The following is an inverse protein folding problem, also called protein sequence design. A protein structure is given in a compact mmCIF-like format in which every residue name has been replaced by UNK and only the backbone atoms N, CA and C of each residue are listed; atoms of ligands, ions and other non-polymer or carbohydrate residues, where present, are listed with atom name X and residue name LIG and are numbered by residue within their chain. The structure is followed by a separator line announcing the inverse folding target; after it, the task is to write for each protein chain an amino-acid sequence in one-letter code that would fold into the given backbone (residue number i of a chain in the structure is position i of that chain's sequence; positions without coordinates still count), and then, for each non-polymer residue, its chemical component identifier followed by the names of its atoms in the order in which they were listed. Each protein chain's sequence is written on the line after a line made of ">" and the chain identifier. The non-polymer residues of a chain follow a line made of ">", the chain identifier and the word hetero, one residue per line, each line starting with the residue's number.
data_IF_446359756463
#
_entry.id   IF_446359756463
#
_cell.length_a   1.000
_cell.length_b   1.000
_cell.length_c   1.000
_cell.angle_alpha   90.00
_cell.angle_beta   90.00
_cell.angle_gamma   90.00
#
_symmetry.space_group_name_H-M   'P 1'
#
loop_
_entity.id
_entity.type
_entity.pdbx_description
1 polymer ?
#
# COMPACT_ATOMS: atom_id res chain seq x y z
N UNK A 1 -35.85 5.42 7.61
CA UNK A 1 -35.59 6.78 6.99
C UNK A 1 -34.81 7.36 8.19
N UNK A 2 -33.58 8.33 7.71
CA UNK A 2 -33.20 8.93 8.84
C UNK A 2 -33.58 10.27 8.02
N UNK A 3 -33.83 11.80 9.16
CA UNK A 3 -34.09 12.68 8.66
C UNK A 3 -32.78 13.12 7.81
N UNK A 4 -32.69 14.24 7.05
CA UNK A 4 -32.12 14.65 6.08
C UNK A 4 -30.78 15.29 6.94
N UNK A 5 -31.46 16.39 7.88
CA UNK A 5 -30.58 16.95 9.04
C UNK A 5 -29.93 16.04 9.47
N UNK A 6 -30.08 15.03 10.07
CA UNK A 6 -29.39 13.75 11.05
C UNK A 6 -28.29 12.98 9.80
N UNK A 7 -28.64 13.23 8.47
CA UNK A 7 -28.03 12.84 7.68
C UNK A 7 -26.54 13.54 6.93
N UNK A 8 -26.80 15.37 7.26
CA UNK A 8 -25.65 16.07 7.50
C UNK A 8 -24.88 15.92 8.35
N UNK A 9 -25.62 15.53 9.56
CA UNK A 9 -24.66 16.01 10.64
C UNK A 9 -23.73 13.99 10.69
N UNK A 10 -23.87 12.97 10.16
CA UNK A 10 -23.30 12.00 10.09
C UNK A 10 -22.01 12.26 9.13
N UNK A 11 -22.65 12.97 7.97
CA UNK A 11 -21.34 13.30 7.11
C UNK A 11 -20.03 13.84 7.53
N UNK A 12 -20.50 14.95 8.22
CA UNK A 12 -19.95 16.14 8.49
C UNK A 12 -18.64 15.52 9.85
N UNK A 13 -19.71 14.50 10.38
CA UNK A 13 -18.80 14.17 11.90
C UNK A 13 -17.95 12.95 11.10
N UNK A 14 -18.24 11.91 10.15
CA UNK A 14 -17.36 10.79 9.78
C UNK A 14 -16.48 11.65 8.61
N UNK A 15 -16.21 12.88 8.40
CA UNK A 15 -15.40 13.74 7.49
C UNK A 15 -14.47 14.19 8.48
N UNK A 16 -14.91 15.02 9.59
CA UNK A 16 -14.12 15.82 10.04
C UNK A 16 -13.03 14.32 11.01
N UNK A 17 -13.52 13.45 12.16
CA UNK A 17 -13.24 12.60 12.33
C UNK A 17 -12.85 11.00 11.59
N UNK A 18 -13.66 10.43 11.11
CA UNK A 18 -12.76 9.23 10.49
C UNK A 18 -12.14 9.56 9.33
N UNK A 19 -12.31 10.51 8.27
CA UNK A 19 -11.43 10.62 7.19
C UNK A 19 -10.46 11.06 7.77
N UNK A 20 -9.86 10.72 8.58
CA UNK A 20 -8.17 11.34 8.92
C UNK A 20 -7.11 10.52 9.02
N UNK A 21 -6.10 10.28 9.52
CA UNK A 21 -4.50 9.43 9.27
C UNK A 21 -4.52 8.84 10.65
N UNK A 22 -4.89 9.37 11.38
CA UNK A 22 -5.23 8.54 13.14
C UNK A 22 -5.83 7.69 13.40
N UNK A 23 -6.74 7.70 12.26
CA UNK A 23 -8.09 6.43 12.22
C UNK A 23 -8.79 5.95 13.64
N UNK A 24 -9.25 7.13 13.91
CA UNK A 24 -10.05 7.06 15.47
C UNK A 24 -10.75 5.63 15.21
N UNK A 25 -11.13 4.96 16.52
CA UNK A 25 -12.32 4.04 16.50
C UNK A 25 -13.32 4.26 15.73
N UNK A 26 -14.06 3.46 15.59
CA UNK A 26 -15.67 3.45 14.94
C UNK A 26 -16.66 3.83 16.56
N UNK A 27 -15.89 3.47 17.12
CA UNK A 27 -16.92 3.39 18.97
C UNK A 27 -16.34 5.57 18.77
N UNK A 28 -15.40 5.96 19.08
CA UNK A 28 -14.95 7.30 18.82
C UNK A 28 -16.05 8.36 18.09
N UNK A 29 -16.31 7.91 16.89
CA UNK A 29 -17.03 8.59 15.61
C UNK A 29 -18.45 8.66 15.66
N UNK A 30 -19.48 7.57 16.46
CA UNK A 30 -20.62 7.37 16.74
C UNK A 30 -20.68 8.29 17.96
N UNK A 31 -19.90 8.22 18.87
CA UNK A 31 -19.98 8.92 19.69
C UNK A 31 -19.90 10.42 19.29
N UNK A 32 -19.35 10.96 18.87
CA UNK A 32 -19.47 12.35 18.10
C UNK A 32 -20.60 12.56 17.20
N UNK A 33 -21.02 11.58 16.52
CA UNK A 33 -22.15 11.73 15.61
C UNK A 33 -23.43 11.36 16.82
N UNK A 34 -23.62 11.23 18.14
CA UNK A 34 -24.11 11.08 18.93
C UNK A 34 -24.53 12.67 19.80
N UNK A 35 -23.17 12.99 19.96
CA UNK A 35 -23.04 14.41 20.51
C UNK A 35 -23.57 15.43 20.03
N UNK A 36 -23.22 15.21 18.50
CA UNK A 36 -23.54 16.66 17.23
C UNK A 36 -25.46 15.94 17.42
N UNK A 37 -25.82 15.34 16.94
CA UNK A 37 -27.14 14.79 17.04
C UNK A 37 -27.77 15.81 18.05
N UNK A 38 -27.62 15.33 19.78
CA UNK A 38 -28.62 16.20 20.64
C UNK A 38 -28.11 17.36 20.90
N UNK A 39 -27.15 17.97 20.40
CA UNK A 39 -26.62 19.21 20.56
C UNK A 39 -28.18 20.16 19.34
N UNK A 40 -27.92 19.64 18.74
CA UNK A 40 -28.99 19.90 17.62
C UNK A 40 -30.19 19.63 17.99
N UNK A 41 -30.22 19.21 19.11
CA UNK A 41 -32.10 18.56 18.87
C UNK A 41 -32.45 17.47 18.41
N UNK A 42 -32.05 16.77 17.47
CA UNK A 42 -32.29 15.28 16.72
C UNK A 42 -32.24 14.39 17.79
N UNK A 43 -32.99 13.36 17.67
CA UNK A 43 -32.85 12.00 17.71
C UNK A 43 -31.54 11.12 16.89
N UNK A 44 -30.29 10.81 18.15
CA UNK A 44 -29.13 10.54 17.70
C UNK A 44 -29.66 9.18 16.67
N UNK A 45 -28.59 8.68 15.61
CA UNK A 45 -29.05 7.03 15.01
C UNK A 45 -28.59 6.35 15.85
N UNK A 46 -28.98 5.21 15.46
CA UNK A 46 -28.19 3.74 16.04
C UNK A 46 -26.64 3.83 15.38
N UNK A 47 -26.78 3.09 16.35
CA UNK A 47 -24.75 2.80 15.97
C UNK A 47 -24.39 2.04 14.36
N UNK A 48 -25.78 1.19 13.88
CA UNK A 48 -25.51 0.29 12.89
C UNK A 48 -26.12 1.04 11.86
N UNK A 49 -26.94 2.08 12.17
CA UNK A 49 -26.96 3.59 11.04
C UNK A 49 -25.75 4.50 10.68
N UNK A 50 -24.98 4.64 11.79
CA UNK A 50 -23.38 5.42 10.94
C UNK A 50 -22.51 4.48 10.39
N UNK A 51 -22.70 2.79 11.13
CA UNK A 51 -21.63 1.62 10.59
C UNK A 51 -21.52 1.72 8.97
N UNK A 52 -23.05 1.45 8.95
CA UNK A 52 -23.70 1.68 7.15
C UNK A 52 -22.87 3.00 6.88
N UNK A 53 -23.12 3.96 7.23
CA UNK A 53 -22.71 5.35 6.03
C UNK A 53 -21.06 5.08 5.95
N UNK A 54 -20.62 4.93 7.34
CA UNK A 54 -18.94 4.30 7.00
C UNK A 54 -18.57 2.80 6.37
N UNK A 55 -19.48 2.56 6.05
CA UNK A 55 -19.06 1.05 5.27
C UNK A 55 -18.90 1.56 3.28
N UNK A 56 -20.23 2.67 3.84
CA UNK A 56 -20.44 3.57 1.86
C UNK A 56 -19.52 4.10 1.24
N UNK A 57 -18.95 4.87 2.38
CA UNK A 57 -17.14 5.11 2.01
C UNK A 57 -16.71 4.52 0.91
N UNK A 58 -16.13 5.07 -0.12
CA UNK A 58 -15.32 4.42 -1.28
C UNK A 58 -13.92 3.94 -0.31
N UNK A 59 -13.06 3.04 -0.56
CA UNK A 59 -12.27 2.72 0.57
C UNK A 59 -10.68 3.20 -0.24
N UNK A 60 -11.08 3.91 -1.32
CA UNK A 60 -10.00 4.85 -2.16
C UNK A 60 -10.06 5.68 -1.97
N UNK A 61 -10.79 6.22 -1.20
CA UNK A 61 -10.71 7.80 -0.85
C UNK A 61 -10.57 7.64 0.60
N UNK A 62 -10.68 6.88 1.32
CA UNK A 62 -10.26 6.57 2.87
C UNK A 62 -8.47 6.39 2.68
N UNK A 63 -8.53 5.46 1.75
CA UNK A 63 -6.97 5.09 1.99
C UNK A 63 -6.13 6.61 1.46
N UNK A 64 -6.68 7.09 0.37
CA UNK A 64 -6.01 8.10 -0.30
C UNK A 64 -5.93 9.19 0.69
N UNK A 65 -6.78 9.34 1.77
CA UNK A 65 -6.65 10.40 2.79
C UNK A 65 -5.89 9.35 4.06
N UNK A 66 -5.88 8.66 4.12
CA UNK A 66 -5.12 7.64 5.01
C UNK A 66 -3.40 7.27 5.49
N UNK A 67 -3.01 7.09 3.60
CA UNK A 67 -1.64 6.95 3.37
C UNK A 67 -1.72 7.57 2.05
N UNK A 68 -1.96 8.16 1.41
CA UNK A 68 -1.85 9.53 0.33
C UNK A 68 -2.16 9.12 -0.74
N UNK A 69 -2.11 9.76 -1.77
CA UNK A 69 -2.59 9.62 -3.43
C UNK A 69 -1.71 8.52 -3.75
N UNK A 70 -0.82 7.70 -3.36
CA UNK A 70 0.54 7.28 -4.02
C UNK A 70 -0.28 5.16 -3.66
N UNK A 71 -0.59 5.54 -2.27
CA UNK A 71 -0.61 4.43 -1.73
C UNK A 71 -2.28 3.34 -2.39
N UNK A 72 -2.98 4.73 -2.20
CA UNK A 72 -4.12 4.67 -2.76
C UNK A 72 -4.34 4.39 -4.38
N UNK A 73 -3.65 4.86 -5.18
CA UNK A 73 -3.20 4.33 -6.42
C UNK A 73 -2.74 2.83 -6.88
N UNK A 74 -2.00 2.70 -6.19
CA UNK A 74 -1.28 1.44 -5.82
C UNK A 74 -2.38 0.04 -5.97
N UNK A 75 -2.97 0.45 -4.92
CA UNK A 75 -4.35 -0.28 -4.36
C UNK A 75 -5.58 -0.48 -5.33
N UNK A 76 -5.71 0.59 -5.97
CA UNK A 76 -7.26 0.53 -6.80
C UNK A 76 -6.92 1.03 -7.91
N UNK A 77 -5.72 1.50 -8.34
CA UNK A 77 -6.00 1.96 -9.71
C UNK A 77 -5.43 0.77 -10.78
N UNK A 78 -6.30 0.55 -12.14
CA UNK A 78 -6.28 -0.45 -12.82
C UNK A 78 -4.61 -0.54 -13.21
N UNK A 79 -4.22 -1.73 -13.21
CA UNK A 79 -2.80 -2.22 -13.72
C UNK A 79 -2.85 -1.66 -15.07
N UNK A 80 -2.51 -0.60 -15.76
CA UNK A 80 -2.33 -0.28 -17.12
C UNK A 80 -1.11 -0.98 -17.87
N UNK A 81 -0.93 -1.72 -18.99
CA UNK A 81 0.12 -2.17 -19.35
C UNK A 81 0.49 -3.82 -18.75
N UNK A 82 0.62 -4.87 -19.60
CA UNK A 82 1.00 -5.90 -19.61
C UNK A 82 2.31 -5.61 -20.28
N UNK A 83 3.73 -5.69 -19.36
CA UNK A 83 4.82 -6.73 -20.04
C UNK A 83 4.96 -7.82 -20.61
N UNK A 84 3.89 -8.03 -21.65
CA UNK A 84 3.70 -9.39 -22.18
C UNK A 84 4.53 -8.93 -23.26
N UNK A 85 5.18 -10.39 -22.77
CA UNK A 85 6.35 -11.72 -23.86
C UNK A 85 5.80 -12.73 -24.56
N UNK A 86 6.04 -13.06 -25.80
CA UNK A 86 5.22 -14.30 -25.89
C UNK A 86 6.47 -14.99 -26.27
N UNK A 87 7.50 -14.82 -26.26
CA UNK A 87 8.86 -15.49 -26.92
C UNK A 87 9.94 -15.93 -25.41
N UNK A 88 10.05 -16.57 -25.14
CA UNK A 88 11.77 -16.93 -24.23
C UNK A 88 12.59 -16.00 -24.57
N UNK A 89 13.27 -15.37 -24.14
CA UNK A 89 14.26 -14.42 -23.99
C UNK A 89 14.12 -12.70 -25.36
N UNK A 90 12.28 -13.03 -25.50
CA UNK A 90 12.30 -11.41 -26.25
C UNK A 90 12.40 -10.39 -25.25
N UNK A 91 11.99 -10.15 -23.91
CA UNK A 91 12.50 -9.45 -23.04
C UNK A 91 13.17 -10.00 -21.61
N UNK A 92 14.18 -9.34 -21.64
CA UNK A 92 14.63 -9.91 -19.89
C UNK A 92 14.48 -8.42 -19.20
N UNK A 93 13.83 -8.96 -17.68
CA UNK A 93 13.71 -7.63 -16.95
C UNK A 93 15.06 -7.70 -16.29
N UNK A 94 15.69 -6.32 -15.76
CA UNK A 94 17.16 -6.80 -14.81
C UNK A 94 16.27 -5.69 -13.85
N UNK A 95 16.56 -6.77 -12.41
CA UNK A 95 15.75 -6.12 -11.13
C UNK A 95 16.90 -6.55 -10.03
N UNK A 96 17.21 -5.38 -9.05
CA UNK A 96 18.16 -4.96 -7.93
C UNK A 96 17.68 -5.33 -6.76
N UNK A 97 17.82 -6.34 -6.06
CA UNK A 97 17.37 -5.93 -4.16
C UNK A 97 18.00 -6.12 -3.74
N UNK A 98 17.99 -5.66 -2.27
CA UNK A 98 18.88 -5.55 -0.83
C UNK A 98 18.40 -7.05 -0.27
N UNK A 99 19.03 -8.72 -0.78
CA UNK A 99 19.26 -9.74 0.14
C UNK A 99 18.40 -8.96 1.64
N UNK A 100 17.76 -10.52 1.95
CA UNK A 100 17.02 -10.37 3.30
C UNK A 100 17.55 -11.03 4.42
N UNK A 101 18.94 -11.10 3.91
CA UNK A 101 19.90 -12.24 5.02
C UNK A 101 21.21 -11.01 4.92
N UNK A 102 21.98 -11.45 6.38
CA UNK A 102 23.24 -10.81 6.43
C UNK A 102 24.56 -12.20 6.19
N UNK A 103 25.51 -11.49 5.36
CA UNK A 103 26.35 -12.54 4.81
C UNK A 103 27.43 -11.86 6.53
N UNK A 104 28.17 -12.87 6.93
CA UNK A 104 29.17 -13.09 7.61
C UNK A 104 30.58 -13.48 6.97
N UNK A 105 31.73 -12.63 7.48
CA UNK A 105 33.15 -13.01 6.93
C UNK A 105 33.38 -14.88 6.94
N UNK A 106 34.26 -14.88 6.35
CA UNK A 106 33.96 -16.61 6.47
C UNK A 106 35.02 -16.72 7.68
N UNK A 107 35.82 -16.01 7.90
CA UNK A 107 37.15 -16.59 8.59
C UNK A 107 36.63 -15.95 10.40
N UNK A 108 35.87 -15.03 10.48
CA UNK A 108 35.92 -14.12 11.87
C UNK A 108 34.89 -14.39 12.27
N UNK A 109 33.49 -14.91 11.13
CA UNK A 109 32.18 -14.82 11.07
C UNK A 109 31.55 -13.58 11.41
N UNK A 110 32.27 -12.41 11.74
CA UNK A 110 32.15 -11.20 11.93
C UNK A 110 30.32 -10.97 10.58
N UNK A 111 29.42 -9.84 10.42
CA UNK A 111 28.67 -9.66 9.84
C UNK A 111 29.25 -8.77 9.19
N UNK A 112 29.01 -8.72 7.62
CA UNK A 112 29.87 -7.59 6.97
C UNK A 112 28.32 -6.81 6.24
N UNK A 113 27.00 -7.33 6.38
CA UNK A 113 25.97 -6.67 5.79
C UNK A 113 25.43 -7.73 5.07
N UNK A 114 24.10 -6.59 4.14
CA UNK A 114 22.79 -6.89 3.19
C UNK A 114 23.59 -7.09 2.12
N UNK A 115 23.96 -8.32 0.97
CA UNK A 115 24.36 -7.79 -0.26
C UNK A 115 23.01 -7.21 -0.92
N UNK A 116 23.45 -6.97 -2.25
CA UNK A 116 22.34 -6.67 -3.45
C UNK A 116 22.88 -8.13 -4.00
N UNK A 117 21.77 -8.24 -4.89
CA UNK A 117 21.24 -9.27 -5.32
C UNK A 117 20.67 -8.95 -7.02
N UNK A 118 21.15 -8.52 -8.15
CA UNK A 118 20.80 -8.40 -9.71
C UNK A 118 20.59 -9.63 -10.28
N UNK A 119 19.27 -10.02 -10.55
CA UNK A 119 18.96 -10.79 -11.72
C UNK A 119 18.36 -10.28 -12.65
N UNK A 120 18.77 -11.22 -13.58
CA UNK A 120 18.19 -11.19 -15.26
C UNK A 120 17.03 -12.41 -15.22
N UNK A 121 15.54 -11.41 -15.50
CA UNK A 121 14.72 -12.55 -15.67
C UNK A 121 13.97 -12.17 -16.98
N UNK A 122 13.74 -13.12 -17.48
CA UNK A 122 12.78 -13.73 -18.80
C UNK A 122 11.60 -13.43 -18.56
N UNK A 123 11.11 -12.46 -19.22
CA UNK A 123 9.48 -12.34 -18.59
C UNK A 123 8.29 -13.17 -19.41
N UNK A 124 8.72 -13.90 -20.13
CA UNK A 124 8.11 -14.85 -21.28
C UNK A 124 7.68 -16.38 -20.28
N UNK A 125 8.57 -16.77 -19.88
CA UNK A 125 8.81 -18.40 -18.86
C UNK A 125 9.31 -17.84 -17.52
N UNK A 126 9.61 -16.72 -17.04
CA UNK A 126 10.00 -16.40 -15.19
C UNK A 126 11.11 -16.81 -14.89
N UNK A 127 12.42 -17.26 -16.06
CA UNK A 127 13.20 -17.89 -15.72
C UNK A 127 14.09 -17.20 -15.51
N UNK A 128 15.35 -17.23 -14.32
CA UNK A 128 16.38 -16.48 -14.18
C UNK A 128 17.46 -16.95 -15.19
N UNK A 129 18.00 -16.10 -16.24
CA UNK A 129 19.09 -16.69 -16.77
C UNK A 129 20.10 -15.60 -16.55
N UNK A 130 20.43 -15.23 -15.63
CA UNK A 130 21.41 -14.40 -14.78
C UNK A 130 21.10 -13.98 -14.03
N UNK A 131 22.27 -13.79 -12.83
CA UNK A 131 22.50 -13.46 -11.65
C UNK A 131 23.77 -12.85 -11.02
N UNK A 132 24.04 -11.47 -10.51
CA UNK A 132 24.77 -11.27 -9.54
C UNK A 132 24.70 -11.00 -7.90
N UNK A 133 25.66 -11.37 -7.14
CA UNK A 133 25.58 -10.81 -5.94
C UNK A 133 26.94 -9.95 -5.48
N UNK A 134 26.77 -8.82 -4.91
CA UNK A 134 27.79 -8.14 -4.67
C UNK A 134 27.47 -7.48 -3.39
N UNK A 135 28.25 -6.80 -2.60
CA UNK A 135 27.69 -5.94 -1.94
C UNK A 135 27.77 -3.97 -1.92
N UNK A 136 28.13 -4.17 -3.49
CA UNK A 136 28.40 -2.58 -3.66
C UNK A 136 26.64 -2.49 -4.36
N UNK A 137 25.86 -1.20 -4.46
CA UNK A 137 24.96 -0.51 -4.76
C UNK A 137 24.61 -1.08 -6.31
N UNK A 138 23.68 -1.29 -6.73
CA UNK A 138 23.07 -1.50 -8.12
C UNK A 138 23.89 -0.41 -8.65
N UNK A 139 24.66 -0.75 -10.06
CA UNK A 139 25.00 -0.43 -11.07
C UNK A 139 25.16 -0.85 -12.39
N UNK A 140 25.98 0.02 -13.43
CA UNK A 140 26.01 -0.78 -15.11
C UNK A 140 26.87 -1.97 -14.33
N UNK A 141 27.82 -1.91 -13.81
CA UNK A 141 28.77 -3.36 -13.80
C UNK A 141 27.82 -4.25 -13.25
N UNK A 142 27.23 -4.22 -11.83
CA UNK A 142 26.51 -5.28 -11.54
C UNK A 142 25.32 -5.58 -12.79
N UNK A 143 25.19 -4.82 -13.65
CA UNK A 143 24.31 -5.47 -14.65
C UNK A 143 25.06 -6.34 -15.77
N UNK A 144 26.37 -5.80 -15.90
CA UNK A 144 26.98 -6.25 -16.99
C UNK A 144 27.33 -7.99 -16.67
N UNK A 145 27.55 -7.84 -15.34
CA UNK A 145 28.35 -9.12 -14.75
C UNK A 145 27.10 -10.02 -14.13
N UNK A 146 25.98 -9.82 -14.32
CA UNK A 146 24.69 -10.72 -14.38
C UNK A 146 24.11 -11.04 -15.89
N UNK A 147 24.69 -11.01 -17.09
CA UNK A 147 24.33 -11.28 -17.95
C UNK A 147 25.49 -11.47 -19.20
N UNK A 148 26.91 -12.12 -17.87
CA UNK A 148 28.17 -12.41 -18.43
C UNK A 148 27.89 -14.00 -18.43
#
# INVERSE_FOLDING_TARGET
>A
MVPGDVEDIIEDQLTRYYLRRERPSLARVVTEIRSACLESGFQPPTRRTGQRRLDAIDAREVMKVREGAKAARQRFAPVTGRNRSERPLEVVQIDHTPADIILVDSFERKPIGRPWVTLAIDIATSMVTGYHVSFEAPSRLSVALCLT
#
